data_IF_239645340683
#
_entry.id   IF_239645340683
#
_cell.length_a   1.000
_cell.length_b   1.000
_cell.length_c   1.000
_cell.angle_alpha   90.00
_cell.angle_beta   90.00
_cell.angle_gamma   90.00
#
_symmetry.space_group_name_H-M   'P 1'
#
loop_
_entity.id
_entity.type
_entity.pdbx_description
1 polymer ?
#
# COMPACT_ATOMS: atom_id res chain seq x y z
N UNK A 1 19.03 -7.56 11.26
CA UNK A 1 17.66 -7.10 10.75
C UNK A 1 17.91 -5.65 9.47
N UNK A 2 16.80 -6.29 8.62
CA UNK A 2 17.32 -4.79 7.66
C UNK A 2 16.88 -3.59 7.88
N UNK A 3 17.97 -2.87 8.04
CA UNK A 3 17.21 -1.55 8.52
C UNK A 3 16.45 -0.79 7.83
N UNK A 4 16.69 -1.51 6.39
CA UNK A 4 15.90 -0.83 4.99
C UNK A 4 14.11 -1.31 5.28
N UNK A 5 13.67 -2.05 5.81
CA UNK A 5 12.86 -2.61 5.99
C UNK A 5 11.95 -1.82 6.74
N UNK A 6 12.74 -1.18 8.31
CA UNK A 6 12.28 -0.57 8.75
C UNK A 6 11.78 1.03 8.05
N UNK A 7 12.43 1.60 7.35
CA UNK A 7 12.62 2.91 6.69
C UNK A 7 11.36 2.84 5.82
N UNK A 8 11.00 1.23 5.29
CA UNK A 8 9.72 1.28 4.35
C UNK A 8 8.84 1.39 5.04
N UNK A 9 8.08 0.92 6.07
CA UNK A 9 7.52 0.78 7.19
C UNK A 9 7.12 2.20 7.78
N UNK A 10 8.15 2.78 8.27
CA UNK A 10 8.12 3.90 8.67
C UNK A 10 7.79 5.06 7.36
N UNK A 11 7.85 4.86 6.30
CA UNK A 11 6.91 5.53 5.17
C UNK A 11 5.77 5.14 5.02
N UNK A 12 5.34 4.31 4.80
CA UNK A 12 4.12 2.86 4.84
C UNK A 12 3.23 4.20 6.12
N UNK A 13 3.53 4.19 7.16
CA UNK A 13 3.11 4.60 8.20
C UNK A 13 2.31 6.12 8.37
N UNK A 14 4.06 6.61 7.66
CA UNK A 14 3.43 8.49 7.20
C UNK A 14 2.53 8.49 6.35
N UNK A 15 2.54 7.65 5.28
CA UNK A 15 1.86 7.78 4.38
C UNK A 15 0.30 6.73 4.86
N UNK A 16 0.33 6.38 5.98
CA UNK A 16 -1.34 6.23 6.25
C UNK A 16 -1.85 6.93 6.97
N UNK A 17 -0.64 8.33 8.02
CA UNK A 17 -1.35 9.21 8.72
C UNK A 17 -1.77 10.25 7.64
N UNK A 18 -0.81 10.68 6.49
CA UNK A 18 -1.52 11.73 5.77
C UNK A 18 -2.44 11.24 5.18
N UNK A 19 -3.09 9.97 4.82
CA UNK A 19 -4.28 9.79 3.91
C UNK A 19 -5.36 9.94 5.12
N UNK A 20 -5.27 9.47 6.58
CA UNK A 20 -6.63 10.04 7.47
C UNK A 20 -6.68 11.64 7.63
N UNK A 21 -5.68 12.43 7.62
CA UNK A 21 -5.82 13.87 7.79
C UNK A 21 -5.96 14.66 6.42
N UNK A 22 -6.06 13.73 5.84
CA UNK A 22 -6.97 14.35 4.78
C UNK A 22 -7.70 13.83 3.65
N UNK A 23 -8.25 12.79 4.72
CA UNK A 23 -9.49 12.39 4.38
C UNK A 23 -10.44 13.58 5.11
N UNK A 24 -10.23 13.29 6.48
CA UNK A 24 -10.65 14.46 7.14
C UNK A 24 -11.37 15.71 7.31
N UNK A 25 -10.19 16.09 6.11
CA UNK A 25 -10.36 17.48 5.43
C UNK A 25 -10.70 17.53 4.09
N UNK A 26 -11.24 16.31 3.50
CA UNK A 26 -12.51 16.04 2.03
C UNK A 26 -11.14 16.47 1.21
N UNK A 27 -9.78 16.14 1.32
CA UNK A 27 -8.91 16.35 0.19
C UNK A 27 -8.65 14.23 -0.21
N UNK A 28 -9.47 14.25 -1.33
CA UNK A 28 -9.92 12.62 -1.69
C UNK A 28 -9.06 12.28 -2.51
N UNK A 29 -8.67 12.98 -3.41
CA UNK A 29 -7.75 12.59 -4.31
C UNK A 29 -6.40 12.72 -3.79
N UNK A 30 -5.50 13.33 -3.27
CA UNK A 30 -4.25 13.16 -2.78
C UNK A 30 -4.66 12.36 -1.28
N UNK A 31 -5.91 11.69 -0.62
CA UNK A 31 -6.03 10.75 0.04
C UNK A 31 -5.71 9.43 -0.40
N UNK A 32 -6.40 8.79 -1.43
CA UNK A 32 -6.02 7.83 -2.10
C UNK A 32 -5.02 7.83 -2.68
N UNK A 33 -4.35 8.90 -3.49
CA UNK A 33 -2.43 8.53 -3.25
C UNK A 33 -1.85 8.14 -2.11
N UNK A 34 -1.69 8.75 -1.03
CA UNK A 34 -1.11 8.48 -0.29
C UNK A 34 -1.60 6.55 0.80
N UNK A 35 -2.98 6.23 0.43
CA UNK A 35 -3.47 5.10 0.78
C UNK A 35 -2.95 3.89 0.19
N UNK A 36 -2.75 4.08 -1.85
CA UNK A 36 -2.11 3.34 -2.86
C UNK A 36 -0.06 3.28 -2.11
N UNK A 37 0.05 4.47 -1.76
CA UNK A 37 1.87 4.73 -1.36
C UNK A 37 1.79 3.74 -0.40
N UNK A 38 1.25 4.26 0.58
CA UNK A 38 1.42 3.54 1.93
C UNK A 38 1.45 1.25 1.97
N UNK A 39 0.32 0.77 0.79
CA UNK A 39 0.31 -0.15 0.33
C UNK A 39 1.54 -0.38 -0.56
N UNK A 40 1.78 0.01 -1.31
CA UNK A 40 2.98 -0.38 -1.93
C UNK A 40 3.95 -0.34 -1.25
N UNK A 41 4.69 0.32 -0.83
CA UNK A 41 5.38 0.44 0.57
C UNK A 41 5.62 -0.45 1.62
N UNK A 42 4.34 -0.92 1.83
CA UNK A 42 4.34 -1.78 3.04
C UNK A 42 4.86 -3.15 2.24
N UNK A 43 4.71 -3.49 0.64
CA UNK A 43 4.24 -4.71 -0.05
C UNK A 43 6.46 -4.38 -0.42
N UNK A 44 6.64 -3.23 -0.27
CA UNK A 44 8.27 -3.50 -0.64
C UNK A 44 8.86 -4.01 0.52
N UNK A 45 8.34 -3.27 1.45
CA UNK A 45 8.66 -3.92 2.72
C UNK A 45 8.97 -5.22 3.09
N UNK A 46 7.78 -5.89 2.42
CA UNK A 46 7.57 -7.46 2.85
C UNK A 46 8.72 -7.95 2.31
N UNK A 47 9.06 -7.59 0.80
CA UNK A 47 9.80 -8.41 -0.04
C UNK A 47 11.22 -8.20 0.03
N UNK A 48 11.54 -7.38 0.82
CA UNK A 48 12.82 -6.95 1.26
C UNK A 48 13.05 -8.00 2.66
N UNK A 49 12.06 -7.68 3.36
CA UNK A 49 12.46 -8.73 4.80
C UNK A 49 11.93 -10.27 4.26
N UNK A 50 11.31 -10.39 3.28
CA UNK A 50 11.99 -11.68 2.78
C UNK A 50 13.19 -12.25 1.42
N UNK A 51 14.15 -10.90 2.15
CA UNK A 51 15.45 -11.16 1.20
C UNK A 51 15.26 -11.23 -0.42
N UNK A 52 14.06 -10.52 -0.94
CA UNK A 52 14.07 -10.31 -3.09
C UNK A 52 14.17 -9.04 -3.07
N UNK A 53 14.77 -8.64 -4.12
CA UNK A 53 14.78 -7.37 -4.40
C UNK A 53 13.51 -6.90 -4.75
N UNK A 54 13.81 -4.90 -4.83
CA UNK A 54 13.39 -4.60 -4.82
C UNK A 54 12.81 -3.50 -6.51
N UNK A 55 11.77 -4.30 -6.54
CA UNK A 55 11.78 -3.61 -8.20
C UNK A 55 11.35 -1.77 -8.51
N UNK A 56 11.29 -1.50 -9.51
CA UNK A 56 10.24 -0.30 -9.85
C UNK A 56 9.28 -0.12 -9.66
N UNK A 57 8.72 -1.73 -10.02
CA UNK A 57 7.25 -1.74 -10.42
C UNK A 57 6.23 -0.75 -8.82
N UNK A 58 5.36 -0.22 -9.71
CA UNK A 58 4.14 0.53 -8.50
C UNK A 58 3.12 -0.60 -8.34
N UNK A 59 2.76 -1.88 -9.38
CA UNK A 59 1.73 -2.26 -9.30
C UNK A 59 1.71 -3.11 -8.18
N UNK A 60 0.28 -2.88 -7.14
CA UNK A 60 0.40 -3.23 -5.98
C UNK A 60 -0.12 -4.58 -6.30
N UNK A 61 -0.53 -5.09 -7.54
CA UNK A 61 -1.55 -6.80 -7.88
C UNK A 61 0.33 -7.40 -8.01
N UNK A 62 0.94 -7.09 -8.75
CA UNK A 62 2.35 -7.54 -8.98
C UNK A 62 3.53 -8.05 -7.95
N UNK A 63 3.45 -6.74 -7.08
CA UNK A 63 4.34 -6.83 -5.67
C UNK A 63 3.38 -7.47 -4.65
N UNK A 64 2.02 -7.92 -4.22
CA UNK A 64 1.25 -8.49 -4.00
C UNK A 64 1.29 -10.01 -4.30
N UNK A 65 1.41 -10.55 -5.22
CA UNK A 65 1.62 -12.24 -6.23
C UNK A 65 2.68 -12.35 -5.59
N UNK A 66 3.98 -11.60 -6.13
CA UNK A 66 5.36 -11.83 -5.57
C UNK A 66 5.49 -12.06 -4.22
N UNK A 67 4.88 -11.79 -3.13
CA UNK A 67 4.96 -12.00 -2.05
C UNK A 67 4.41 -13.40 -1.30
N UNK A 68 3.10 -13.32 -2.47
CA UNK A 68 1.88 -14.40 -1.88
C UNK A 68 2.76 -16.00 -2.12
N UNK A 69 4.08 -15.79 -3.23
CA UNK A 69 4.52 -17.16 -3.70
C UNK A 69 5.39 -17.75 -2.43
N UNK A 70 5.79 -16.55 -1.26
CA UNK A 70 7.03 -16.59 0.09
C UNK A 70 6.20 -16.84 0.94
N UNK A 71 5.10 -16.00 1.38
CA UNK A 71 4.45 -15.93 2.34
C UNK A 71 3.04 -15.68 2.54
N UNK A 72 2.25 -16.13 3.83
CA UNK A 72 0.78 -16.10 3.56
C UNK A 72 0.33 -14.44 4.14
N UNK A 73 -0.05 -13.76 2.95
CA UNK A 73 -0.67 -12.25 2.72
C UNK A 73 -2.29 -12.66 2.11
N UNK A 74 -2.97 -11.66 3.50
CA UNK A 74 -4.53 -11.39 3.15
C UNK A 74 -4.81 -10.19 2.42
N UNK A 75 -4.65 -10.63 1.34
CA UNK A 75 -5.03 -9.51 0.50
C UNK A 75 -5.80 -9.87 -1.10
N UNK A 76 -7.21 -9.37 -1.16
CA UNK A 76 -8.02 -10.16 -2.30
C UNK A 76 -6.80 -9.53 -3.87
N UNK A 77 -7.69 -10.46 -5.09
CA UNK A 77 -7.67 -9.73 -6.13
C UNK A 77 -7.87 -8.28 -6.62
N UNK A 78 -9.48 -8.10 -6.18
CA UNK A 78 -10.02 -7.24 -6.18
C UNK A 78 -9.63 -6.11 -5.81
N UNK A 79 -9.52 -6.17 -4.46
CA UNK A 79 -8.52 -5.13 -3.35
C UNK A 79 -7.28 -4.53 -4.03
N UNK A 80 -6.22 -5.43 -4.95
CA UNK A 80 -5.12 -5.02 -5.68
C UNK A 80 -5.84 -4.33 -6.42
N UNK A 81 -6.62 -4.52 -7.52
CA UNK A 81 -7.43 -4.00 -8.64
C UNK A 81 -7.54 -2.61 -8.40
N UNK A 82 -8.43 -2.35 -7.20
CA UNK A 82 -8.97 -1.14 -6.42
C UNK A 82 -7.58 -0.08 -6.63
N UNK A 83 -6.85 -0.70 -5.82
CA UNK A 83 -5.46 0.42 -5.39
C UNK A 83 -4.67 0.31 -6.75
N UNK A 84 -4.48 0.06 -7.43
CA UNK A 84 -3.90 -0.33 -9.06
C UNK A 84 -4.70 0.83 -9.74
N UNK A 85 -6.04 0.55 -9.71
CA UNK A 85 -6.55 1.87 -10.75
C UNK A 85 -6.49 2.99 -10.09
N UNK A 86 -6.63 3.50 -9.05
CA UNK A 86 -6.75 4.82 -8.43
C UNK A 86 -5.34 5.42 -8.25
N UNK A 87 -4.41 4.58 -8.72
CA UNK A 87 -2.67 5.08 -9.19
C UNK A 87 -2.89 6.18 -10.21
N UNK A 88 -3.57 5.77 -11.47
CA UNK A 88 -3.56 6.42 -12.67
C UNK A 88 -4.18 7.47 -12.61
N UNK A 89 -5.57 7.26 -12.04
CA UNK A 89 -6.67 8.78 -11.93
C UNK A 89 -6.19 9.88 -10.76
N UNK A 90 -5.57 9.44 -9.63
CA UNK A 90 -4.92 10.64 -9.08
C UNK A 90 -3.78 10.93 -9.03
N UNK A 91 -2.82 10.21 -10.23
CA UNK A 91 -1.59 11.04 -9.98
C UNK A 91 -2.07 12.10 -11.84
N UNK A 92 -2.28 11.13 -12.67
CA UNK A 92 -3.00 11.77 -14.02
C UNK A 92 -4.46 12.26 -14.39
N UNK A 93 -5.12 13.05 -13.63
CA UNK A 93 -5.96 13.77 -13.36
C UNK A 93 -6.84 14.10 -14.77
N UNK A 94 -5.67 14.84 -15.99
CA UNK A 94 -6.71 14.81 -17.02
C UNK A 94 -6.60 14.04 -18.20
N UNK A 95 -5.60 13.13 -17.88
CA UNK A 95 -5.87 11.52 -18.73
C UNK A 95 -6.30 10.22 -17.91
N UNK A 96 -7.11 10.57 -17.23
CA UNK A 96 -8.02 9.46 -16.41
C UNK A 96 -8.36 8.58 -17.66
N UNK A 97 -8.19 7.15 -17.30
CA UNK A 97 -8.85 5.85 -18.45
C UNK A 97 -9.90 5.54 -17.59
N UNK A 98 -10.36 6.10 -16.51
CA UNK A 98 -11.69 5.84 -15.82
C UNK A 98 -12.86 7.40 -15.68
N UNK A 99 -12.96 7.93 -16.74
CA UNK A 99 -13.64 9.20 -16.70
C UNK A 99 -14.77 9.35 -15.77
N UNK A 100 -15.70 8.10 -15.47
CA UNK A 100 -16.50 8.68 -14.15
C UNK A 100 -16.21 8.38 -13.04
N UNK A 101 -14.68 7.66 -12.58
CA UNK A 101 -14.26 7.81 -11.23
C UNK A 101 -14.05 9.61 -10.70
N UNK A 102 -15.26 9.62 -9.70
CA UNK A 102 -15.49 10.19 -8.78
C UNK A 102 -14.87 9.77 -7.45
N UNK A 103 -13.69 10.58 -7.31
CA UNK A 103 -12.98 10.29 -5.14
C UNK A 103 -14.24 10.19 -4.41
N UNK A 104 -14.39 10.27 -3.28
CA UNK A 104 -15.72 10.00 -2.27
C UNK A 104 -15.03 9.69 -0.84
N UNK A 105 -15.59 10.06 0.26
CA UNK A 105 -15.22 9.76 1.17
C UNK A 105 -15.08 8.26 1.68
N UNK A 106 -16.25 7.70 1.01
CA UNK A 106 -16.21 5.85 1.31
C UNK A 106 -15.17 4.93 0.29
N UNK A 107 -14.77 5.43 -0.94
CA UNK A 107 -13.77 4.70 -1.02
C UNK A 107 -12.51 5.19 -0.67
N UNK A 108 -12.03 6.24 -0.06
CA UNK A 108 -10.94 6.96 0.91
C UNK A 108 -10.84 5.89 1.98
N UNK A 109 -11.82 5.72 2.65
CA UNK A 109 -12.06 4.53 3.82
C UNK A 109 -11.74 3.13 3.55
N UNK A 110 -12.15 2.86 2.66
CA UNK A 110 -12.04 1.54 1.88
C UNK A 110 -10.50 1.33 1.56
N UNK A 111 -9.94 1.93 1.33
CA UNK A 111 -8.27 2.03 0.44
C UNK A 111 -7.52 2.38 1.85
N UNK A 112 -7.97 3.49 2.87
CA UNK A 112 -7.22 3.54 3.77
C UNK A 112 -7.04 1.94 4.50
N UNK A 113 -8.38 1.28 4.86
CA UNK A 113 -8.57 -0.15 5.54
C UNK A 113 -7.80 -1.42 4.86
N UNK A 114 -7.84 -1.27 3.49
CA UNK A 114 -7.52 -2.46 2.51
C UNK A 114 -5.72 -1.80 3.48
N UNK A 115 -4.94 -0.94 2.94
CA UNK A 115 -3.39 -0.43 3.31
C UNK A 115 -3.07 -0.54 4.79
N UNK A 116 -4.00 -0.49 5.86
CA UNK A 116 -4.15 -0.86 6.86
C UNK A 116 -3.40 -1.84 7.07
N UNK A 117 -4.71 -2.53 6.62
CA UNK A 117 -4.81 -4.36 7.23
C UNK A 117 -3.49 -4.95 6.75
N UNK A 118 -3.05 -4.55 5.04
CA UNK A 118 -1.53 -4.92 5.26
C UNK A 118 -0.66 -4.61 6.01
N UNK A 119 -0.93 -3.34 5.96
CA UNK A 119 0.45 -2.42 7.15
C UNK A 119 0.88 -3.24 7.97
N UNK A 120 -0.64 -3.80 9.06
CA UNK A 120 -0.40 -4.64 10.19
C UNK A 120 -0.18 -6.00 9.66
N UNK A 121 -0.53 -6.82 8.78
CA UNK A 121 -0.28 -8.26 8.78
C UNK A 121 2.16 -7.89 8.36
N UNK A 122 2.26 -6.75 7.57
CA UNK A 122 3.60 -7.14 7.38
C UNK A 122 4.36 -6.65 8.60
N UNK A 123 3.91 -5.50 9.60
CA UNK A 123 4.63 -5.22 10.90
C UNK A 123 5.08 -6.34 12.03
N UNK A 124 3.17 -6.98 11.65
CA UNK A 124 3.27 -8.19 12.52
C UNK A 124 4.14 -8.81 11.93
N UNK A 125 4.02 -9.51 10.93
CA UNK A 125 5.22 -10.08 10.40
C UNK A 125 6.70 -10.29 10.78
N UNK A 126 7.12 -8.83 10.86
CA UNK A 126 8.66 -8.16 11.13
C UNK A 126 8.85 -8.51 12.13
N UNK A 127 7.55 -8.35 13.20
CA UNK A 127 8.03 -7.40 14.69
C UNK A 127 8.21 -9.60 15.06
N UNK A 128 7.73 -10.23 14.96
CA UNK A 128 7.67 -11.52 15.22
C UNK A 128 9.11 -12.52 15.03
N UNK A 129 9.19 -12.03 13.45
CA UNK A 129 10.58 -12.93 13.28
C UNK A 129 11.24 -13.25 14.04
N UNK A 130 11.96 -14.53 14.17
CA UNK A 130 13.23 -15.07 14.90
C UNK A 130 14.34 -13.94 15.38
N UNK A 131 14.79 -13.27 16.09
CA UNK A 131 16.02 -12.92 16.25
C UNK A 131 17.10 -13.49 16.10
N UNK A 132 17.91 -13.53 14.75
CA UNK A 132 18.79 -14.31 14.89
C UNK A 132 20.03 -13.08 16.03
N UNK A 133 20.28 -14.25 17.15
CA UNK A 133 21.62 -13.45 17.58
C UNK A 133 23.16 -13.76 17.04
#
# INVERSE_FOLDING_TARGET
MNDDVQVWLQYAADNLQAARLLLENGLFNPCLQNAQQAAEKTLKACLLHLDQDVERTHGIGTLARKAKLLCTLDISHEQCDLLDSIYIPSKYPVYSVLPDFVPDADICRTCIDIADGLFQQIQNRVRLAPRIS
#
